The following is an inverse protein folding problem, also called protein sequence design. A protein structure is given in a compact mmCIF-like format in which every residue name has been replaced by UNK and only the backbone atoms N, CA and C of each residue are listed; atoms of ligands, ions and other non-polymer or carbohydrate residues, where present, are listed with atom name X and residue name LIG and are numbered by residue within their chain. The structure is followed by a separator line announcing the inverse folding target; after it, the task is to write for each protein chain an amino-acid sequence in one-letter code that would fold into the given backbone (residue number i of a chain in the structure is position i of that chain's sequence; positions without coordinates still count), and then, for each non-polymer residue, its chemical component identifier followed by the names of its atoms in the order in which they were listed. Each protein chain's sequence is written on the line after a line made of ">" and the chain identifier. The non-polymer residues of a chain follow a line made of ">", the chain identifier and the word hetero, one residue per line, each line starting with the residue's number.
data_IF_774356335378
#
_entry.id   IF_774356335378
#
_cell.length_a   1.000
_cell.length_b   1.000
_cell.length_c   1.000
_cell.angle_alpha   90.00
_cell.angle_beta   90.00
_cell.angle_gamma   90.00
#
_symmetry.space_group_name_H-M   'P 1'
#
loop_
_entity.id
_entity.type
_entity.pdbx_description
1 polymer ?
#
# COMPACT_ATOMS: atom_id res chain seq x y z
N UNK A 1 0.24 36.69 -5.41
CA UNK A 1 0.16 35.30 -4.70
C UNK A 1 -1.08 34.68 -5.62
N UNK A 2 -1.21 34.61 -6.93
CA UNK A 2 -2.60 34.06 -7.41
C UNK A 2 -2.29 32.76 -8.47
N UNK A 3 -1.03 32.18 -8.75
CA UNK A 3 -0.92 32.01 -9.68
C UNK A 3 -0.61 30.64 -9.50
N UNK A 4 -0.17 29.81 -8.20
CA UNK A 4 -0.24 28.73 -7.45
C UNK A 4 -1.90 28.36 -8.34
N UNK A 5 -2.72 28.66 -7.91
CA UNK A 5 -3.69 26.90 -8.13
C UNK A 5 -4.11 27.80 -9.40
N UNK A 6 -3.68 28.28 -10.35
CA UNK A 6 -4.08 28.51 -11.66
C UNK A 6 -2.76 27.19 -12.42
N UNK A 7 -2.30 27.32 -12.04
CA UNK A 7 -0.88 26.47 -12.58
C UNK A 7 -0.60 24.83 -11.87
N UNK A 8 -1.66 24.71 -11.02
CA UNK A 8 -2.11 23.38 -10.27
C UNK A 8 -3.26 22.90 -11.07
N UNK A 9 -4.08 23.42 -11.60
CA UNK A 9 -5.18 23.63 -12.37
C UNK A 9 -4.98 23.24 -13.55
N UNK A 10 -4.13 23.58 -14.25
CA UNK A 10 -3.32 23.84 -15.76
C UNK A 10 -2.62 22.35 -15.60
N UNK A 11 -2.25 21.96 -14.94
CA UNK A 11 -1.46 21.01 -14.66
C UNK A 11 -2.25 19.77 -14.10
N UNK A 12 -3.40 19.60 -13.87
CA UNK A 12 -4.73 18.65 -13.38
C UNK A 12 -5.40 19.01 -14.98
N UNK A 13 -5.61 20.07 -15.42
CA UNK A 13 -5.94 19.91 -17.28
C UNK A 13 -4.92 18.97 -17.97
N UNK A 14 -4.19 19.44 -18.13
CA UNK A 14 -2.75 18.65 -18.86
C UNK A 14 -2.38 16.90 -18.55
N UNK A 15 -3.00 16.49 -17.54
CA UNK A 15 -3.07 15.10 -16.63
C UNK A 15 -4.15 14.57 -17.74
N UNK A 16 -5.44 15.08 -18.17
CA UNK A 16 -6.66 14.47 -18.35
C UNK A 16 -6.70 14.77 -20.16
N UNK A 17 -5.64 14.83 -20.55
CA UNK A 17 -5.65 15.00 -21.96
C UNK A 17 -4.91 13.99 -22.81
N UNK A 18 -4.36 12.86 -22.24
CA UNK A 18 -3.03 11.63 -22.11
C UNK A 18 -3.85 10.11 -22.21
N UNK A 19 -5.38 10.55 -23.35
CA UNK A 19 -5.83 9.50 -23.09
C UNK A 19 -5.28 8.25 -23.80
N UNK A 20 -4.32 7.96 -24.64
CA UNK A 20 -3.90 7.02 -25.50
C UNK A 20 -2.74 6.50 -24.85
N UNK A 21 -1.64 6.37 -23.89
CA UNK A 21 -0.99 6.10 -23.17
C UNK A 21 -1.22 5.26 -22.00
N UNK A 22 -2.13 6.19 -21.35
CA UNK A 22 -2.27 5.94 -19.41
C UNK A 22 -3.47 4.60 -19.42
N UNK A 23 -4.06 4.40 -20.42
CA UNK A 23 -5.12 3.10 -20.49
C UNK A 23 -4.43 1.93 -19.33
N UNK A 24 -4.90 2.28 -18.12
CA UNK A 24 -4.78 0.97 -17.30
C UNK A 24 -3.77 1.23 -16.15
N UNK A 25 -3.21 2.62 -15.87
CA UNK A 25 -2.52 3.39 -15.10
C UNK A 25 -3.39 3.77 -14.15
N UNK A 26 -3.04 4.13 -12.81
CA UNK A 26 -3.57 4.26 -11.71
C UNK A 26 -2.99 4.80 -10.25
N UNK A 27 -3.64 5.41 -9.96
CA UNK A 27 -2.92 6.01 -8.20
C UNK A 27 -3.63 5.63 -7.17
N UNK A 28 -3.16 5.41 -6.42
CA UNK A 28 -3.84 5.21 -5.00
C UNK A 28 -3.01 5.74 -3.41
N UNK A 29 -4.09 6.01 -2.37
CA UNK A 29 -3.80 6.14 -1.58
C UNK A 29 -4.63 5.99 -0.46
N UNK A 30 -4.62 5.87 0.92
CA UNK A 30 -5.27 5.49 2.25
C UNK A 30 -4.29 5.60 3.23
N UNK A 31 -4.90 4.64 4.17
CA UNK A 31 -4.25 4.66 5.63
C UNK A 31 -3.95 3.31 5.80
N UNK A 32 -3.29 3.61 6.92
CA UNK A 32 -2.07 1.85 7.20
C UNK A 32 -3.04 1.88 8.69
N UNK A 33 -3.20 0.18 9.00
CA UNK A 33 -3.60 0.42 10.18
C UNK A 33 -2.15 -1.22 10.41
N UNK A 34 -0.78 -1.24 10.65
CA UNK A 34 -0.22 -1.91 11.21
C UNK A 34 0.14 -2.07 12.44
N UNK A 35 0.21 -3.52 12.30
CA UNK A 35 0.38 -4.53 13.87
C UNK A 35 1.53 -5.68 13.65
N UNK A 36 2.12 -5.51 14.77
CA UNK A 36 3.32 -6.77 14.92
C UNK A 36 2.25 -8.11 15.65
N UNK A 37 2.22 -9.31 14.75
CA UNK A 37 2.15 -10.34 15.55
C UNK A 37 2.80 -10.88 16.59
N UNK A 38 2.83 -11.07 18.29
CA UNK A 38 3.81 -11.61 19.06
C UNK A 38 4.95 -11.36 18.52
N UNK A 39 5.99 -11.52 19.35
CA UNK A 39 6.92 -11.47 20.05
C UNK A 39 7.02 -11.25 21.35
N UNK A 40 8.51 -11.18 22.30
CA UNK A 40 8.45 -10.91 23.57
C UNK A 40 8.47 -9.54 23.93
N UNK A 41 7.69 -8.57 23.07
CA UNK A 41 7.68 -7.13 23.07
C UNK A 41 6.12 -6.70 24.51
N UNK A 42 5.54 -7.28 24.81
CA UNK A 42 4.00 -7.27 25.37
C UNK A 42 3.26 -6.63 24.70
N UNK A 43 2.13 -6.13 24.86
CA UNK A 43 1.10 -5.40 24.03
C UNK A 43 1.60 -4.45 23.33
N UNK A 44 1.38 -5.09 21.98
CA UNK A 44 1.59 -4.18 20.97
C UNK A 44 0.07 -3.55 20.77
N UNK A 45 0.50 -2.48 20.19
CA UNK A 45 -0.95 -1.27 19.68
C UNK A 45 -0.58 -1.48 18.19
N UNK A 46 -1.57 -1.00 17.63
CA UNK A 46 -1.67 -0.73 16.02
C UNK A 46 -1.13 0.88 15.78
N UNK A 47 -0.21 1.17 14.67
CA UNK A 47 0.25 2.46 14.59
C UNK A 47 -0.15 2.59 12.91
N UNK A 48 -1.26 3.97 13.16
CA UNK A 48 -1.56 4.44 11.85
C UNK A 48 -0.74 5.24 11.15
N UNK A 49 -0.62 5.05 9.95
CA UNK A 49 0.56 5.20 8.93
C UNK A 49 -0.58 5.73 7.88
N UNK A 50 0.14 5.60 6.42
CA UNK A 50 -0.53 6.43 5.15
C UNK A 50 0.51 5.67 4.16
N UNK A 51 -0.22 5.07 2.73
CA UNK A 51 0.10 5.06 1.64
C UNK A 51 -0.06 5.68 0.50
N UNK A 52 1.10 6.01 -0.63
CA UNK A 52 0.92 6.26 -1.83
C UNK A 52 1.32 5.47 -2.73
N UNK A 53 0.87 5.17 -3.72
CA UNK A 53 1.17 4.23 -5.22
C UNK A 53 0.52 4.60 -6.62
N UNK A 54 1.71 4.28 -7.32
CA UNK A 54 0.86 4.45 -8.70
C UNK A 54 0.86 3.28 -9.25
N UNK A 55 0.31 2.14 -9.54
CA UNK A 55 0.12 1.21 -10.62
C UNK A 55 -0.28 0.97 -11.85
N UNK A 56 -0.22 -0.24 -12.47
CA UNK A 56 -0.82 -0.64 -14.14
C UNK A 56 -1.66 -1.68 -14.07
N UNK A 57 -2.70 -1.28 -14.94
CA UNK A 57 -3.43 -2.87 -14.68
C UNK A 57 -3.38 -3.69 -16.45
N UNK A 58 -2.93 -4.49 -16.25
CA UNK A 58 -2.54 -5.26 -17.86
C UNK A 58 -3.30 -6.58 -17.85
N UNK A 59 -4.48 -6.44 -19.02
CA UNK A 59 -5.69 -7.11 -19.18
C UNK A 59 -4.68 -8.09 -19.76
N UNK A 60 -4.91 -9.76 -19.07
CA UNK A 60 -4.67 -11.50 -18.81
C UNK A 60 -5.92 -11.76 -19.51
N UNK A 61 -6.97 -11.54 -19.06
CA UNK A 61 -8.51 -11.91 -19.91
C UNK A 61 -9.16 -10.59 -19.75
N UNK A 62 -9.95 -10.49 -21.01
CA UNK A 62 -10.81 -8.63 -21.07
C UNK A 62 -11.84 -8.74 -20.37
N UNK A 63 -11.84 -7.45 -18.97
CA UNK A 63 -12.78 -7.34 -18.55
C UNK A 63 -13.20 -8.18 -17.16
N UNK A 64 -12.02 -9.11 -17.10
CA UNK A 64 -12.46 -10.35 -16.34
C UNK A 64 -10.87 -10.46 -14.91
N UNK A 65 -9.75 -10.52 -15.68
CA UNK A 65 -8.19 -10.59 -15.49
C UNK A 65 -7.38 -10.12 -15.81
N UNK A 66 -6.76 -9.21 -14.65
CA UNK A 66 -5.33 -8.17 -14.81
C UNK A 66 -4.38 -8.57 -13.85
N UNK A 67 -3.17 -8.37 -14.61
CA UNK A 67 -2.29 -8.26 -13.81
C UNK A 67 -1.60 -6.53 -13.19
N UNK A 68 -1.25 -6.73 -12.01
CA UNK A 68 -1.74 -5.34 -11.32
C UNK A 68 -0.03 -5.36 -10.33
N UNK A 69 1.21 -4.59 -11.49
CA UNK A 69 2.02 -4.30 -10.32
C UNK A 69 2.28 -2.62 -10.13
N UNK A 70 2.60 -2.76 -9.05
CA UNK A 70 2.40 -1.46 -7.84
C UNK A 70 3.52 -1.32 -7.56
N UNK A 71 3.97 0.14 -7.38
CA UNK A 71 4.92 0.81 -6.76
C UNK A 71 4.46 2.08 -5.59
N UNK A 72 5.01 1.33 -4.29
CA UNK A 72 3.86 2.66 -3.26
C UNK A 72 4.90 3.07 -1.97
N UNK A 73 4.96 3.93 -2.05
CA UNK A 73 5.36 4.62 -0.59
C UNK A 73 4.63 4.31 0.82
N UNK A 74 4.83 3.49 1.48
CA UNK A 74 4.18 3.01 2.85
C UNK A 74 5.07 3.19 4.14
N UNK A 75 4.44 3.93 4.90
CA UNK A 75 4.42 4.91 6.26
C UNK A 75 3.79 3.43 7.45
N UNK A 76 4.55 2.67 7.64
CA UNK A 76 4.12 1.53 8.89
C UNK A 76 4.36 2.00 10.48
N UNK A 77 3.76 1.14 11.20
CA UNK A 77 4.66 1.39 12.53
C UNK A 77 4.03 -0.08 13.14
N UNK A 78 4.16 0.46 14.67
CA UNK A 78 3.92 -0.38 15.90
C UNK A 78 4.14 0.50 17.04
N UNK A 79 3.53 0.58 18.05
CA UNK A 79 3.98 0.74 19.48
C UNK A 79 3.63 0.24 20.27
N UNK A 80 4.93 -0.03 21.15
CA UNK A 80 4.67 -0.52 22.50
C UNK A 80 4.62 0.14 23.56
N UNK A 81 4.53 -0.44 24.86
CA UNK A 81 4.50 0.79 26.09
C UNK A 81 5.26 1.94 26.43
N UNK A 82 6.58 1.71 25.87
CA UNK A 82 7.95 2.05 26.09
C UNK A 82 8.43 3.00 24.43
N UNK A 83 8.08 2.14 23.37
CA UNK A 83 8.49 2.53 22.40
C UNK A 83 7.52 2.72 21.10
N UNK A 84 8.23 3.70 20.85
CA UNK A 84 6.84 3.83 18.97
C UNK A 84 8.46 3.69 18.05
N UNK A 85 7.98 2.85 17.01
CA UNK A 85 8.06 2.34 15.85
C UNK A 85 7.41 3.10 14.50
N UNK A 86 8.46 3.52 13.77
CA UNK A 86 7.63 4.21 12.58
C UNK A 86 8.87 3.83 11.70
N UNK A 87 7.89 2.90 10.38
CA UNK A 87 9.28 2.50 9.21
C UNK A 87 8.68 2.86 8.27
N UNK A 88 9.84 3.52 7.51
CA UNK A 88 8.94 3.80 5.89
C UNK A 88 9.59 2.87 4.71
N UNK A 89 8.66 2.22 3.96
CA UNK A 89 9.33 1.57 3.24
C UNK A 89 8.60 1.69 1.73
N UNK A 90 9.60 1.41 0.45
CA UNK A 90 9.06 1.35 -1.04
C UNK A 90 8.53 0.34 -0.84
N UNK A 91 6.85 -0.10 -1.32
CA UNK A 91 6.47 -1.79 -1.94
C UNK A 91 6.27 -1.47 -2.85
N UNK A 92 6.54 -3.01 -3.66
CA UNK A 92 6.75 -3.44 -4.94
C UNK A 92 5.19 -4.50 -5.28
N UNK A 93 4.11 -4.17 -4.76
CA UNK A 93 3.29 -5.48 -4.80
C UNK A 93 3.20 -6.16 -6.71
N UNK A 94 2.97 -7.42 -6.44
CA UNK A 94 2.43 -7.82 -8.33
C UNK A 94 0.95 -8.84 -7.94
N UNK A 95 -0.18 -8.07 -8.26
CA UNK A 95 -1.38 -8.37 -8.24
C UNK A 95 -2.06 -9.28 -9.17
N UNK A 96 -2.76 -10.65 -9.13
CA UNK A 96 -3.74 -10.77 -9.83
C UNK A 96 -5.15 -10.24 -9.49
N UNK A 97 -5.72 -9.47 -9.87
CA UNK A 97 -6.79 -8.59 -9.78
C UNK A 97 -8.11 -9.08 -11.04
N UNK A 98 -9.30 -9.49 -9.93
CA UNK A 98 -10.36 -10.13 -10.58
C UNK A 98 -11.33 -9.69 -10.26
N UNK A 99 -12.16 -9.04 -11.53
CA UNK A 99 -13.37 -8.16 -11.76
C UNK A 99 -14.14 -8.94 -11.71
N UNK A 100 -15.17 -8.76 -10.38
CA UNK A 100 -16.70 -10.02 -10.82
C UNK A 100 -17.81 -8.54 -10.78
N UNK A 101 -18.64 -8.73 -11.45
CA UNK A 101 -19.65 -7.73 -12.32
C UNK A 101 -19.52 -6.25 -12.03
N UNK A 102 -18.22 -6.05 -12.41
CA UNK A 102 -17.90 -4.48 -13.20
C UNK A 102 -18.04 -4.02 -11.36
N UNK A 103 -18.34 -4.04 -10.31
CA UNK A 103 -19.07 -3.20 -9.12
C UNK A 103 -17.49 -3.90 -8.03
N UNK A 104 -17.15 -5.27 -8.07
CA UNK A 104 -16.67 -5.51 -7.32
C UNK A 104 -15.12 -6.37 -8.03
N UNK A 105 -14.20 -5.79 -7.15
CA UNK A 105 -12.80 -6.96 -7.91
C UNK A 105 -12.08 -7.19 -6.19
N UNK A 106 -11.52 -8.36 -6.86
CA UNK A 106 -10.06 -8.75 -5.80
C UNK A 106 -9.55 -8.82 -5.95
N UNK A 107 -8.50 -8.70 -5.60
CA UNK A 107 -6.67 -8.96 -5.89
C UNK A 107 -5.97 -9.84 -4.62
N UNK A 108 -5.19 -10.67 -5.48
CA UNK A 108 -4.07 -11.05 -4.51
C UNK A 108 -2.74 -11.18 -5.21
N UNK A 109 -1.45 -11.18 -4.14
CA UNK A 109 -0.37 -11.55 -4.83
C UNK A 109 1.07 -11.40 -3.99
N UNK A 110 2.05 -11.35 -4.66
CA UNK A 110 3.41 -11.27 -3.53
C UNK A 110 3.59 -9.82 -3.69
N UNK A 111 4.04 -9.19 -2.24
CA UNK A 111 4.86 -8.04 -2.35
C UNK A 111 6.07 -7.87 -1.45
N UNK A 112 6.53 -7.07 -2.10
CA UNK A 112 7.94 -7.36 -1.70
C UNK A 112 8.65 -5.84 -1.35
N UNK A 113 9.08 -5.75 -0.20
CA UNK A 113 9.03 -4.08 0.61
C UNK A 113 10.65 -4.26 1.05
N UNK A 114 11.17 -3.16 0.31
CA UNK A 114 12.65 -2.31 0.92
C UNK A 114 12.22 -1.21 2.09
N UNK A 115 12.66 -1.14 3.64
CA UNK A 115 13.02 -0.45 4.45
C UNK A 115 13.68 0.72 3.97
N UNK A 116 13.36 2.24 3.86
CA UNK A 116 14.20 3.34 3.12
C UNK A 116 14.47 4.17 4.82
N UNK A 117 13.64 3.97 5.54
CA UNK A 117 14.22 4.44 7.11
C UNK A 117 13.41 4.03 8.02
N UNK A 118 14.05 4.04 9.35
CA UNK A 118 13.08 4.16 10.46
C UNK A 118 13.56 5.02 11.59
N UNK A 119 12.43 5.16 12.41
CA UNK A 119 12.59 6.19 13.45
C UNK A 119 12.16 5.20 14.66
N UNK A 120 12.94 5.66 15.71
CA UNK A 120 12.77 4.75 17.22
C UNK A 120 13.02 5.46 17.96
N UNK A 121 11.67 5.83 18.78
CA UNK A 121 11.02 6.46 19.76
C UNK A 121 11.04 5.82 21.14
N UNK A 122 12.13 5.57 22.29
CA UNK A 122 12.48 4.60 23.10
C UNK A 122 13.97 4.09 23.71
N UNK A 123 13.72 3.29 24.25
CA UNK A 123 15.02 2.48 25.12
C UNK A 123 15.16 1.37 24.20
N UNK A 124 14.31 1.02 23.56
CA UNK A 124 14.64 -0.41 23.21
C UNK A 124 15.00 -0.46 21.05
N UNK A 125 16.11 -0.54 20.56
CA UNK A 125 16.65 -0.63 19.17
C UNK A 125 16.80 -2.02 18.39
N UNK A 126 15.92 -2.27 18.20
CA UNK A 126 15.62 -3.63 17.32
C UNK A 126 16.07 -3.52 15.82
N UNK A 127 17.22 -4.76 15.52
CA UNK A 127 17.50 -4.46 14.24
C UNK A 127 16.68 -4.76 13.24
N UNK A 128 16.12 -3.72 12.26
CA UNK A 128 15.03 -4.00 11.74
C UNK A 128 15.25 -4.95 9.82
N UNK A 129 14.91 -5.58 9.67
CA UNK A 129 15.35 -6.61 8.34
C UNK A 129 15.06 -4.92 7.01
N UNK A 130 16.30 -5.28 6.20
CA UNK A 130 15.60 -3.83 5.22
C UNK A 130 14.76 -4.37 4.09
N UNK A 131 14.94 -5.44 4.01
CA UNK A 131 13.96 -6.48 3.13
C UNK A 131 12.83 -7.24 3.70
N UNK A 132 11.45 -7.03 3.30
CA UNK A 132 10.39 -7.99 3.75
C UNK A 132 9.87 -8.37 2.12
N UNK A 133 9.26 -9.65 2.53
CA UNK A 133 8.31 -10.36 1.44
C UNK A 133 6.97 -10.85 2.55
N UNK A 134 6.14 -10.25 2.05
CA UNK A 134 4.31 -10.48 2.16
C UNK A 134 3.42 -10.88 0.78
N UNK A 135 2.09 -11.36 1.50
CA UNK A 135 1.25 -11.94 0.30
C UNK A 135 0.06 -10.92 1.08
N UNK A 136 -0.39 -10.11 -0.03
CA UNK A 136 -1.62 -9.45 -0.28
C UNK A 136 -2.62 -9.85 -0.85
N UNK A 137 -3.92 -9.88 -0.02
CA UNK A 137 -5.45 -9.94 -0.18
C UNK A 137 -6.10 -8.67 -0.25
N UNK A 138 -7.03 -8.49 -1.35
CA UNK A 138 -7.63 -7.73 -1.50
C UNK A 138 -8.80 -7.33 -1.73
N UNK A 139 -9.69 -6.53 -1.80
CA UNK A 139 -11.13 -6.41 -2.12
C UNK A 139 -11.40 -4.88 -2.22
N UNK A 140 -12.02 -4.43 -3.57
CA UNK A 140 -12.23 -2.93 -4.22
C UNK A 140 -13.71 -3.03 -4.51
N UNK A 141 -14.26 -1.98 -4.41
CA UNK A 141 -15.61 -1.68 -4.53
C UNK A 141 -15.62 -0.63 -5.78
N UNK A 142 -15.37 -1.08 -6.93
CA UNK A 142 -15.55 0.54 -8.19
C UNK A 142 -16.30 0.85 -8.90
N UNK A 143 -16.10 2.05 -8.65
CA UNK A 143 -17.39 3.44 -8.68
C UNK A 143 -17.35 3.71 -10.07
N UNK A 144 -17.77 4.20 -10.70
CA UNK A 144 -17.67 5.24 -12.42
C UNK A 144 -16.65 6.03 -12.32
N UNK A 145 -15.98 6.02 -13.38
CA UNK A 145 -14.83 7.23 -13.68
C UNK A 145 -13.78 6.34 -13.47
N UNK A 146 -13.26 5.30 -13.15
CA UNK A 146 -12.05 4.85 -12.96
C UNK A 146 -12.00 4.70 -11.18
N UNK A 147 -12.54 5.44 -10.27
CA UNK A 147 -12.75 5.46 -9.20
C UNK A 147 -12.77 4.22 -8.20
N UNK A 148 -11.82 3.39 -6.97
CA UNK A 148 -12.54 2.52 -6.60
C UNK A 148 -12.37 3.12 -4.71
N UNK A 149 -13.04 2.28 -4.00
CA UNK A 149 -12.72 2.26 -2.49
C UNK A 149 -12.37 0.86 -2.18
N UNK A 150 -11.19 0.64 -1.26
CA UNK A 150 -10.13 -0.84 -1.58
C UNK A 150 -10.06 -1.21 -0.35
N UNK A 151 -10.00 -2.37 0.20
CA UNK A 151 -9.14 -2.55 1.57
C UNK A 151 -8.29 -3.94 1.11
N UNK A 152 -7.48 -3.89 1.44
CA UNK A 152 -6.13 -5.13 1.85
C UNK A 152 -5.55 -5.24 3.13
N UNK A 153 -5.35 -6.54 3.43
CA UNK A 153 -4.96 -7.26 3.95
C UNK A 153 -3.08 -7.67 3.42
N UNK A 154 -2.13 -7.64 4.27
CA UNK A 154 -1.04 -7.67 3.89
C UNK A 154 -0.09 -8.27 4.81
N UNK A 155 0.01 -9.80 4.73
CA UNK A 155 0.92 -10.68 5.80
C UNK A 155 2.33 -11.13 5.56
N UNK A 156 3.44 -10.60 6.31
CA UNK A 156 4.80 -10.70 5.96
C UNK A 156 4.49 -12.10 6.20
N UNK A 157 5.92 -13.06 5.48
CA UNK A 157 5.88 -14.42 5.12
C UNK A 157 7.20 -14.40 6.39
N UNK A 158 8.01 -13.64 6.76
CA UNK A 158 9.13 -13.48 7.22
C UNK A 158 9.10 -12.39 8.61
N UNK A 159 9.65 -12.66 9.53
CA UNK A 159 9.98 -11.74 10.53
C UNK A 159 10.52 -10.41 10.48
N UNK A 160 9.76 -9.06 10.61
CA UNK A 160 10.57 -7.86 10.88
C UNK A 160 11.92 -7.86 11.57
N UNK A 161 11.63 -8.58 12.55
CA UNK A 161 13.11 -8.14 13.15
C UNK A 161 13.76 -9.30 13.36
N UNK A 162 15.12 -8.88 13.18
CA UNK A 162 16.22 -10.36 13.59
C UNK A 162 15.74 -10.68 14.28
N UNK A 163 16.03 -11.91 14.76
CA UNK A 163 16.25 -13.14 15.95
C UNK A 163 14.64 -13.48 16.86
N UNK A 164 14.13 -12.91 16.15
CA UNK A 164 12.23 -12.81 16.55
C UNK A 164 11.10 -13.24 16.33
N UNK A 165 9.96 -13.86 16.41
CA UNK A 165 8.74 -14.47 15.69
C UNK A 165 8.04 -13.44 15.23
N UNK A 166 8.37 -11.71 15.39
CA UNK A 166 7.44 -10.77 15.10
C UNK A 166 7.02 -10.44 13.27
N UNK A 167 6.27 -10.79 13.32
CA UNK A 167 5.60 -10.80 11.90
C UNK A 167 4.84 -9.17 11.41
N UNK A 168 5.10 -8.71 10.39
CA UNK A 168 4.38 -7.33 10.31
C UNK A 168 3.18 -7.79 9.19
N UNK A 169 1.84 -7.56 9.92
CA UNK A 169 1.08 -7.07 9.13
C UNK A 169 -0.15 -6.14 9.43
N UNK A 170 -0.82 -5.78 8.16
CA UNK A 170 -0.90 -4.56 7.82
C UNK A 170 -2.42 -4.68 6.92
N UNK A 171 -3.29 -3.87 7.39
CA UNK A 171 -4.71 -3.81 7.01
C UNK A 171 -4.47 -2.26 6.11
N UNK A 172 -4.74 -1.98 4.90
CA UNK A 172 -4.84 -0.79 4.44
C UNK A 172 -5.99 -0.10 3.73
N UNK A 173 -7.13 0.48 4.40
CA UNK A 173 -7.96 1.39 3.72
C UNK A 173 -7.68 2.55 2.60
N UNK A 174 -8.09 2.81 1.68
CA UNK A 174 -8.09 3.43 0.48
C UNK A 174 -8.96 3.56 -0.60
N UNK A 175 -8.32 4.67 -1.22
CA UNK A 175 -9.18 4.82 -2.77
C UNK A 175 -8.01 4.66 -3.56
N UNK A 176 -8.56 4.51 -4.32
CA UNK A 176 -7.68 4.30 -6.20
C UNK A 176 -8.82 5.17 -7.52
N UNK A 177 -7.53 5.78 -8.07
CA UNK A 177 -8.04 6.04 -9.58
C UNK A 177 -7.53 5.21 -10.92
N UNK A 178 -8.08 4.80 -11.74
CA UNK A 178 -7.60 4.34 -12.75
C UNK A 178 -7.86 5.18 -14.14
N UNK A 179 -6.85 5.26 -15.27
CA UNK A 179 -7.18 6.65 -16.12
C UNK A 179 -7.53 5.56 -17.38
#
# INVERSE_FOLDING_TARGET
>A
MKTIPTLLLAFLLFSLSQSSFAQGFGVRAGANFSTASDGNFGKIKSNNGYYLGVYKEMSIVPKLLFIQPEVQFSKQGFNTNTTDFDLNYIQVPILAKLYLLKVVSFETGPQFGFKVSDKIDGPQNPDFKTFDSAWAFGMSFNLPFGLAINGRYIGSFKEVIKDSDAKNQVFQLGASLTF
#
